data_IF_722696401490
#
_entry.id   IF_722696401490
#
_cell.length_a   1.000
_cell.length_b   1.000
_cell.length_c   1.000
_cell.angle_alpha   90.00
_cell.angle_beta   90.00
_cell.angle_gamma   90.00
#
_symmetry.space_group_name_H-M   'P 1'
#
loop_
_entity.id
_entity.type
_entity.pdbx_description
1 polymer ?
#
# COMPACT_ATOMS: atom_id res chain seq x y z
N UNK A 1 -0.95 -61.07 31.19
CA UNK A 1 -1.48 -59.77 31.04
C UNK A 1 -1.35 -58.34 30.37
N UNK A 2 -0.93 -58.25 31.27
CA UNK A 2 -0.11 -56.19 31.20
C UNK A 2 0.86 -55.96 30.21
N UNK A 3 1.85 -56.88 30.22
CA UNK A 3 3.16 -57.16 29.48
C UNK A 3 2.86 -56.99 27.78
N UNK A 4 1.83 -57.97 27.12
CA UNK A 4 1.21 -57.78 26.40
C UNK A 4 0.54 -56.40 25.56
N UNK A 5 -0.07 -55.90 26.44
CA UNK A 5 -0.85 -55.03 26.15
C UNK A 5 -0.39 -53.72 25.74
N UNK A 6 1.05 -53.75 26.14
CA UNK A 6 2.04 -52.43 26.25
C UNK A 6 2.78 -52.70 25.06
N UNK A 7 3.28 -54.02 24.70
CA UNK A 7 4.01 -53.90 23.34
C UNK A 7 2.95 -53.86 21.98
N UNK A 8 1.86 -54.19 22.08
CA UNK A 8 0.50 -53.82 20.97
C UNK A 8 0.19 -52.14 21.16
N UNK A 9 0.58 -51.58 21.93
CA UNK A 9 0.67 -50.56 22.51
C UNK A 9 1.26 -49.17 21.56
N UNK A 10 2.79 -49.87 21.84
CA UNK A 10 3.54 -49.49 21.23
C UNK A 10 3.92 -49.35 20.04
N UNK A 11 3.88 -50.55 19.49
CA UNK A 11 3.68 -51.19 18.01
C UNK A 11 3.38 -50.05 17.21
N UNK A 12 1.43 -49.71 17.50
CA UNK A 12 0.44 -48.78 17.10
C UNK A 12 1.21 -46.86 16.60
N UNK A 13 1.93 -46.75 17.93
CA UNK A 13 2.68 -45.65 17.93
C UNK A 13 3.48 -45.63 16.95
N UNK A 14 4.37 -46.22 16.57
CA UNK A 14 5.75 -45.98 15.60
C UNK A 14 5.00 -46.16 13.81
N UNK A 15 3.96 -46.81 13.66
CA UNK A 15 3.16 -46.30 12.20
C UNK A 15 2.57 -45.54 11.97
N UNK A 16 2.36 -44.15 12.87
CA UNK A 16 2.21 -42.79 12.89
C UNK A 16 2.88 -41.54 12.31
N UNK A 17 4.40 -41.84 12.76
CA UNK A 17 5.51 -41.13 12.30
C UNK A 17 5.47 -41.22 10.86
N UNK A 18 5.90 -42.02 9.89
CA UNK A 18 6.06 -41.98 8.76
C UNK A 18 5.05 -41.25 7.79
N UNK A 19 4.97 -39.81 8.09
CA UNK A 19 4.46 -38.86 6.95
C UNK A 19 5.34 -37.58 7.71
N UNK A 20 6.48 -37.56 7.49
CA UNK A 20 7.72 -36.67 7.21
C UNK A 20 7.77 -36.15 5.93
N UNK A 21 6.64 -35.28 5.19
CA UNK A 21 7.07 -34.98 3.59
C UNK A 21 8.67 -34.52 3.40
N UNK A 22 9.16 -34.87 2.79
CA UNK A 22 10.42 -34.35 2.36
C UNK A 22 9.57 -32.78 1.81
N UNK A 23 10.65 -31.88 2.65
CA UNK A 23 10.83 -30.15 2.16
C UNK A 23 12.18 -30.58 1.78
N UNK A 24 12.21 -30.03 0.50
CA UNK A 24 13.92 -29.64 0.10
C UNK A 24 14.52 -28.49 1.06
N UNK A 25 15.61 -28.60 1.32
CA UNK A 25 16.62 -27.19 1.98
C UNK A 25 17.18 -26.92 0.91
N UNK A 26 16.51 -25.40 0.73
CA UNK A 26 17.63 -24.02 0.37
C UNK A 26 18.23 -23.89 0.97
N UNK A 27 19.70 -23.64 1.72
CA UNK A 27 20.51 -22.79 2.78
C UNK A 27 20.70 -21.51 2.69
N UNK A 28 20.11 -20.61 3.43
CA UNK A 28 20.40 -19.31 3.65
C UNK A 28 19.56 -18.39 2.90
N UNK A 29 19.13 -18.26 3.93
CA UNK A 29 19.18 -16.30 3.63
C UNK A 29 18.71 -15.91 5.60
N UNK A 30 19.04 -15.50 5.86
CA UNK A 30 19.05 -14.51 7.42
C UNK A 30 18.11 -14.00 6.93
N UNK A 31 17.08 -13.04 7.66
CA UNK A 31 16.85 -11.47 8.04
C UNK A 31 15.10 -11.29 7.35
N UNK A 32 14.24 -11.41 7.53
CA UNK A 32 13.13 -10.76 7.83
C UNK A 32 12.41 -11.69 7.95
N UNK A 33 11.43 -11.61 9.17
CA UNK A 33 10.05 -11.45 9.83
C UNK A 33 9.10 -11.71 8.85
N UNK A 34 7.80 -11.76 8.48
CA UNK A 34 6.99 -11.38 7.31
C UNK A 34 6.28 -10.38 7.77
N UNK A 35 5.98 -9.23 7.45
CA UNK A 35 5.72 -8.24 7.71
C UNK A 35 4.12 -8.52 8.10
N UNK A 36 3.85 -8.40 9.02
CA UNK A 36 2.00 -8.36 9.27
C UNK A 36 1.56 -7.33 8.62
N UNK A 37 0.52 -7.78 7.75
CA UNK A 37 -0.49 -6.66 6.50
C UNK A 37 -0.73 -5.48 8.12
N UNK A 38 -0.93 -5.67 9.26
CA UNK A 38 -1.59 -4.67 10.00
C UNK A 38 -0.42 -3.58 9.99
N UNK A 39 0.86 -4.03 9.60
CA UNK A 39 1.73 -3.03 10.07
C UNK A 39 2.28 -2.01 8.59
N UNK A 40 1.08 -2.58 7.87
CA UNK A 40 1.13 -1.62 6.93
C UNK A 40 0.18 -0.37 6.72
N UNK A 41 -1.06 -0.62 7.32
CA UNK A 41 -1.49 0.15 7.78
C UNK A 41 -1.21 1.59 8.53
N UNK A 42 -0.44 1.67 9.29
CA UNK A 42 0.45 3.18 10.05
C UNK A 42 1.44 2.99 9.23
N UNK A 43 1.88 4.48 9.08
CA UNK A 43 3.26 4.56 8.56
C UNK A 43 4.48 4.39 10.07
N UNK A 44 5.06 3.75 9.41
CA UNK A 44 6.24 3.72 10.40
C UNK A 44 6.99 4.88 11.01
N UNK A 45 7.11 5.28 12.18
CA UNK A 45 7.90 6.14 12.36
C UNK A 45 9.17 6.04 11.83
N UNK A 46 10.02 7.47 11.24
CA UNK A 46 11.02 7.53 10.81
C UNK A 46 11.33 6.73 9.63
N UNK A 47 10.73 6.24 9.03
CA UNK A 47 10.61 5.99 7.57
C UNK A 47 10.15 6.24 6.79
N UNK A 48 10.71 6.53 5.47
CA UNK A 48 9.70 6.73 4.40
C UNK A 48 8.96 6.20 3.44
N UNK A 49 7.56 6.27 3.52
CA UNK A 49 6.24 5.47 3.19
C UNK A 49 5.98 6.02 1.83
N UNK A 50 5.49 5.09 0.66
CA UNK A 50 5.19 5.15 -0.33
C UNK A 50 4.39 4.64 -0.52
N UNK A 51 3.27 5.25 -1.04
CA UNK A 51 1.82 4.31 -1.56
C UNK A 51 1.74 4.88 -3.07
N UNK A 52 1.44 3.50 -3.93
CA UNK A 52 1.35 4.35 -5.21
C UNK A 52 0.09 3.70 -5.59
N UNK A 53 -1.14 4.57 -6.25
CA UNK A 53 -2.98 4.72 -6.34
C UNK A 53 -2.44 4.64 -7.78
N UNK A 54 -2.73 3.22 -8.32
CA UNK A 54 -3.43 3.30 -9.97
C UNK A 54 -4.99 3.61 -9.93
N UNK A 55 -5.49 4.65 -10.36
CA UNK A 55 -6.86 4.77 -10.02
C UNK A 55 -7.42 4.35 -11.62
N UNK A 56 -7.87 2.90 -11.78
CA UNK A 56 -7.78 2.32 -13.13
C UNK A 56 -9.49 2.07 -12.91
N UNK A 57 -10.21 1.94 -14.12
CA UNK A 57 -11.19 1.25 -14.41
C UNK A 57 -11.47 1.04 -16.34
N UNK A 58 -11.94 -0.27 -16.47
CA UNK A 58 -11.44 -0.15 -17.75
C UNK A 58 -12.85 0.69 -18.53
N UNK A 59 -12.16 0.80 -19.71
CA UNK A 59 -13.07 2.02 -20.60
C UNK A 59 -12.86 3.53 -20.18
N UNK A 60 -12.14 4.06 -19.40
CA UNK A 60 -12.15 5.19 -18.58
C UNK A 60 -10.84 5.73 -18.64
N UNK A 61 -10.01 7.19 -17.95
CA UNK A 61 -8.80 7.80 -18.55
C UNK A 61 -8.56 6.86 -17.00
N UNK A 62 -7.10 6.64 -17.51
CA UNK A 62 -6.67 6.25 -15.99
C UNK A 62 -6.11 7.31 -15.06
N UNK A 63 -6.39 7.32 -14.10
CA UNK A 63 -5.96 8.32 -13.01
C UNK A 63 -4.98 7.96 -12.18
N UNK A 64 -3.83 9.05 -12.05
CA UNK A 64 -2.62 9.02 -11.01
C UNK A 64 -2.72 9.80 -9.55
N UNK A 65 -2.38 8.85 -8.50
CA UNK A 65 -2.40 9.40 -7.32
C UNK A 65 -1.42 8.80 -6.59
N UNK A 66 0.10 9.38 -5.75
CA UNK A 66 1.09 8.59 -4.91
C UNK A 66 1.27 9.46 -4.04
N UNK A 67 0.52 8.78 -2.67
CA UNK A 67 1.18 9.59 -1.40
C UNK A 67 2.28 9.13 -0.95
N UNK A 68 3.36 10.13 -0.23
CA UNK A 68 4.30 10.36 0.15
C UNK A 68 4.27 10.87 1.67
N UNK A 69 4.94 9.82 2.57
CA UNK A 69 5.00 10.40 4.11
C UNK A 69 6.68 9.90 4.19
N UNK A 70 6.98 11.16 4.80
CA UNK A 70 8.67 11.50 4.99
C UNK A 70 8.83 10.82 6.74
N UNK A 71 9.99 10.82 6.26
CA UNK A 71 10.17 10.45 7.74
C UNK A 71 9.95 11.33 9.32
N UNK A 72 10.09 12.08 8.69
CA UNK A 72 9.71 13.61 9.68
C UNK A 72 8.44 13.49 9.78
N UNK A 73 7.39 12.80 9.01
CA UNK A 73 5.88 12.85 8.85
C UNK A 73 5.30 13.77 8.07
N UNK A 74 6.17 14.48 7.53
CA UNK A 74 5.33 15.29 6.42
C UNK A 74 4.46 14.79 5.50
N UNK A 75 3.19 14.93 5.05
CA UNK A 75 2.36 14.42 3.90
C UNK A 75 2.02 15.17 2.77
N UNK A 76 2.95 14.49 1.55
CA UNK A 76 2.47 15.10 0.34
C UNK A 76 1.67 13.84 -0.61
N UNK A 77 1.32 14.55 -1.12
CA UNK A 77 0.31 13.78 -2.23
C UNK A 77 0.66 14.41 -3.03
N UNK A 78 1.26 14.06 -4.58
CA UNK A 78 1.60 13.79 -5.90
C UNK A 78 0.50 13.16 -6.28
N UNK A 79 -0.02 14.09 -7.35
CA UNK A 79 -1.40 13.90 -8.22
C UNK A 79 -2.57 13.31 -7.71
N UNK A 80 -4.11 14.12 -7.80
CA UNK A 80 -5.14 13.56 -7.45
C UNK A 80 -6.44 12.54 -8.26
N UNK A 81 -5.68 11.79 -8.95
CA UNK A 81 -6.46 11.20 -10.09
C UNK A 81 -7.44 11.46 -10.82
N UNK A 82 -8.26 10.98 -11.40
CA UNK A 82 -9.47 11.16 -12.49
C UNK A 82 -10.78 11.85 -12.49
N UNK A 83 -11.01 12.16 -10.90
CA UNK A 83 -12.19 12.40 -10.49
C UNK A 83 -13.40 11.67 -10.54
N UNK A 84 -12.73 10.09 -10.69
CA UNK A 84 -13.42 8.87 -10.60
C UNK A 84 -13.29 8.21 -9.74
N UNK A 85 -12.42 7.89 -8.93
CA UNK A 85 -12.32 6.89 -7.99
C UNK A 85 -11.21 7.34 -6.48
N UNK A 86 -12.25 8.79 -6.65
CA UNK A 86 -12.60 9.36 -5.21
C UNK A 86 -12.36 8.37 -3.85
N UNK A 87 -13.61 7.57 -3.81
CA UNK A 87 -13.75 7.15 -2.40
C UNK A 87 -12.54 5.94 -2.43
N UNK A 88 -11.53 5.39 -3.39
CA UNK A 88 -10.02 4.43 -3.39
C UNK A 88 -9.58 5.15 -2.36
N UNK A 89 -9.09 6.29 -3.20
CA UNK A 89 -7.88 7.76 -2.90
C UNK A 89 -8.60 8.13 -1.18
N UNK A 90 -9.07 8.34 -0.92
CA UNK A 90 -10.11 8.72 0.42
C UNK A 90 -9.74 7.84 1.54
N UNK A 91 -10.28 6.38 1.34
CA UNK A 91 -9.81 5.49 2.35
C UNK A 91 -8.51 5.45 2.04
N UNK A 92 -7.44 5.12 1.50
CA UNK A 92 -6.17 5.45 1.63
C UNK A 92 -5.62 6.54 2.65
N UNK A 93 -5.70 7.17 2.06
CA UNK A 93 -5.64 8.41 3.34
C UNK A 93 -6.22 8.53 4.64
N UNK A 94 -7.53 8.19 4.48
CA UNK A 94 -7.96 7.82 6.36
C UNK A 94 -7.12 6.79 6.95
N UNK A 95 -6.79 5.29 6.02
CA UNK A 95 -6.41 4.55 6.39
C UNK A 95 -4.59 4.72 6.80
N UNK A 96 -4.06 5.61 6.38
CA UNK A 96 -3.05 6.04 6.84
C UNK A 96 -2.72 7.22 7.73
N UNK A 97 -4.27 7.74 8.28
CA UNK A 97 -4.27 8.12 9.54
C UNK A 97 -3.89 10.11 8.97
N UNK A 98 -4.38 10.30 7.95
CA UNK A 98 -4.01 11.66 7.29
C UNK A 98 -5.02 12.41 7.63
N UNK A 99 -5.18 13.73 8.02
CA UNK A 99 -6.26 14.46 8.08
C UNK A 99 -6.18 15.89 7.31
N UNK A 100 -4.18 16.46 7.55
CA UNK A 100 -3.91 17.62 6.44
C UNK A 100 -3.12 16.68 5.80
N UNK A 101 -2.79 17.39 4.54
CA UNK A 101 -1.73 17.20 3.54
C UNK A 101 -0.93 18.10 3.58
N UNK A 102 -0.16 18.22 3.79
CA UNK A 102 1.09 19.48 4.14
C UNK A 102 1.47 19.88 2.81
N UNK A 103 1.82 19.38 1.26
CA UNK A 103 1.78 19.37 0.09
C UNK A 103 0.70 18.62 -0.51
N UNK A 104 0.41 19.09 -1.71
CA UNK A 104 -0.11 18.73 -2.89
C UNK A 104 0.59 19.56 -4.34
N UNK A 105 0.96 17.99 -4.79
CA UNK A 105 1.94 18.61 -6.42
C UNK A 105 1.19 17.77 -6.85
N UNK A 106 0.68 18.51 -8.27
CA UNK A 106 0.58 18.15 -9.63
C UNK A 106 1.32 18.33 -10.24
N UNK A 107 1.62 17.10 -11.27
CA UNK A 107 2.64 16.88 -12.29
C UNK A 107 2.43 18.02 -13.48
N UNK A 108 1.03 17.98 -13.71
CA UNK A 108 0.61 18.55 -14.76
C UNK A 108 -0.86 18.80 -14.72
N UNK A 109 -1.58 20.34 -15.49
CA UNK A 109 -2.80 20.09 -15.31
C UNK A 109 -3.40 19.69 -16.41
N UNK A 110 -3.83 18.12 -15.99
CA UNK A 110 -4.88 17.32 -16.80
C UNK A 110 -5.82 16.93 -15.75
N UNK A 111 -7.04 16.57 -16.65
CA UNK A 111 -8.40 15.73 -15.67
C UNK A 111 -7.65 14.70 -14.72
N UNK A 112 -7.04 13.86 -15.49
CA UNK A 112 -6.71 12.72 -14.93
C UNK A 112 -5.68 12.35 -13.52
N UNK A 113 -5.14 14.00 -13.23
CA UNK A 113 -4.24 14.58 -12.15
C UNK A 113 -4.89 15.09 -11.51
N UNK A 114 -5.60 15.99 -11.92
CA UNK A 114 -6.28 17.08 -11.03
C UNK A 114 -7.96 16.75 -10.24
N UNK A 115 -8.43 15.78 -11.21
CA UNK A 115 -9.41 15.39 -10.96
C UNK A 115 -10.49 15.39 -9.50
N UNK A 116 -9.78 14.56 -8.68
CA UNK A 116 -10.47 14.52 -7.67
C UNK A 116 -10.02 16.02 -5.72
N UNK A 117 -9.11 17.20 -6.99
CA UNK A 117 -8.73 17.89 -5.93
C UNK A 117 -9.92 18.81 -5.59
N UNK A 118 -11.24 19.03 -6.17
CA UNK A 118 -12.42 19.89 -5.47
C UNK A 118 -12.81 19.02 -4.07
N UNK A 119 -12.39 17.39 -4.39
CA UNK A 119 -13.28 16.53 -3.08
C UNK A 119 -12.68 16.52 -2.21
N UNK A 120 -11.27 16.52 -2.35
CA UNK A 120 -9.88 16.30 -1.15
C UNK A 120 -10.21 17.85 -0.73
N UNK A 121 -10.33 18.97 -1.27
CA UNK A 121 -10.53 20.09 -0.19
C UNK A 121 -11.46 19.99 0.50
N UNK A 122 -12.34 19.02 0.59
CA UNK A 122 -14.09 19.16 1.65
C UNK A 122 -13.36 17.92 2.67
N UNK A 123 -12.82 17.09 2.33
CA UNK A 123 -12.75 16.42 3.56
C UNK A 123 -11.26 16.45 4.17
N UNK A 124 -10.56 16.98 3.55
CA UNK A 124 -9.23 16.71 4.32
C UNK A 124 -8.32 18.67 4.15
N UNK A 125 -7.56 19.15 5.46
CA UNK A 125 -6.87 20.27 5.31
C UNK A 125 -5.58 20.08 4.04
N UNK A 126 -5.65 21.34 3.16
CA UNK A 126 -4.34 21.33 2.49
C UNK A 126 -3.39 22.27 2.82
N UNK A 127 -2.56 21.91 2.69
CA UNK A 127 -1.53 23.01 3.03
C UNK A 127 -1.27 23.99 1.88
N UNK A 128 0.37 23.14 1.25
CA UNK A 128 0.62 23.98 -0.28
C UNK A 128 0.27 23.11 -1.49
N UNK A 129 -0.44 23.79 -2.43
CA UNK A 129 -0.30 23.31 -3.51
C UNK A 129 0.88 23.85 -4.34
N UNK A 130 1.38 22.76 -5.29
CA UNK A 130 2.60 23.04 -5.79
C UNK A 130 2.21 22.63 -7.38
N UNK A 131 2.59 23.03 -8.18
CA UNK A 131 1.97 22.76 -9.89
C UNK A 131 3.41 23.03 -10.27
N UNK A 132 4.01 22.68 -11.49
CA UNK A 132 4.98 22.81 -12.59
C UNK A 132 4.13 23.78 -13.27
N UNK A 133 4.60 25.17 -13.26
CA UNK A 133 4.57 26.30 -14.59
C UNK A 133 5.16 25.47 -15.77
N UNK A 134 4.89 24.87 -16.39
CA UNK A 134 5.53 25.14 -17.68
C UNK A 134 4.70 25.72 -18.50
N UNK A 135 5.20 27.20 -18.97
CA UNK A 135 4.89 27.52 -20.53
C UNK A 135 4.25 26.78 -21.56
N UNK A 136 2.62 27.06 -21.55
CA UNK A 136 2.13 26.22 -22.67
C UNK A 136 3.32 26.02 -24.03
N UNK A 137 3.87 25.34 -24.80
CA UNK A 137 4.86 25.37 -26.24
C UNK A 137 3.15 26.08 -26.85
N UNK A 138 3.83 27.42 -27.33
CA UNK A 138 2.68 27.51 -28.53
C UNK A 138 2.50 26.85 -29.52
N UNK A 139 1.79 25.81 -29.72
CA UNK A 139 1.80 24.67 -30.42
C UNK A 139 0.49 24.87 -31.27
N UNK A 140 0.84 25.35 -32.31
CA UNK A 140 -0.82 25.65 -33.61
C UNK A 140 -2.01 24.65 -33.09
N UNK A 141 -2.30 25.37 -33.46
CA UNK A 141 -4.01 25.02 -34.20
C UNK A 141 -4.06 24.58 -35.38
#
# INVERSE_FOLDING_TARGET
MVRLKLIIMLAASLLTFSCVQLTSTNPSTEGSEPINREQLASPAEGLLTLKFLGLHQLGEKNGDSTLVITPDGNTVLIDAGNGKNYPQLKALLEQAGIETLDYVVFTHFHGDHTGDMKKLTKDFIIGKVLMLDFPEAQGSS
#
